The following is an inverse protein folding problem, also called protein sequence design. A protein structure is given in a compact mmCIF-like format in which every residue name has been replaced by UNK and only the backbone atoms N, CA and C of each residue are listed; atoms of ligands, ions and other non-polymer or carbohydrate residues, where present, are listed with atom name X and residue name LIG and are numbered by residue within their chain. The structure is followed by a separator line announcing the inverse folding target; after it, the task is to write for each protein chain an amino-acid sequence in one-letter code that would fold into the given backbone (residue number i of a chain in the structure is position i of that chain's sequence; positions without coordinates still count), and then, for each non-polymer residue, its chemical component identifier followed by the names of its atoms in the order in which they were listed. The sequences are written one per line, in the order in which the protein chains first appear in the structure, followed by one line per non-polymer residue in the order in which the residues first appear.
data_IF_464479844745
#
_entry.id   IF_464479844745
#
_cell.length_a   1.000
_cell.length_b   1.000
_cell.length_c   1.000
_cell.angle_alpha   90.00
_cell.angle_beta   90.00
_cell.angle_gamma   90.00
#
_symmetry.space_group_name_H-M   'P 1'
#
loop_
_entity.id
_entity.type
_entity.pdbx_description
1 polymer ?
#
# COMPACT_ATOMS: atom_id res chain seq x y z
N UNK A 1 -40.78 17.79 -39.61
CA UNK A 1 -39.97 17.86 -38.37
C UNK A 1 -38.92 18.58 -38.07
N UNK A 2 -39.39 20.16 -37.02
CA UNK A 2 -38.19 20.90 -36.69
C UNK A 2 -37.35 20.85 -35.35
N UNK A 3 -36.33 20.75 -36.32
CA UNK A 3 -34.66 19.91 -35.20
C UNK A 3 -34.82 21.98 -34.07
N UNK A 4 -34.71 21.83 -33.49
CA UNK A 4 -34.86 23.23 -31.99
C UNK A 4 -33.44 23.04 -31.65
N UNK A 5 -32.74 23.93 -31.73
CA UNK A 5 -31.06 23.63 -30.95
C UNK A 5 -31.17 24.49 -30.07
N UNK A 6 -30.80 23.99 -28.89
CA UNK A 6 -30.43 24.13 -27.16
C UNK A 6 -28.91 25.39 -27.09
N UNK A 7 -29.64 26.40 -26.60
CA UNK A 7 -28.42 27.28 -26.55
C UNK A 7 -27.12 27.06 -25.29
N UNK A 8 -26.29 27.56 -25.53
CA UNK A 8 -25.26 27.41 -24.46
C UNK A 8 -25.98 28.04 -22.62
N UNK A 9 -25.45 27.04 -21.63
CA UNK A 9 -25.06 27.58 -20.32
C UNK A 9 -24.37 28.49 -20.32
N UNK A 10 -24.28 29.36 -19.26
CA UNK A 10 -23.45 30.66 -18.95
C UNK A 10 -23.32 29.80 -17.50
N UNK A 11 -22.31 29.32 -16.96
CA UNK A 11 -22.19 29.46 -15.32
C UNK A 11 -20.73 28.61 -14.82
N UNK A 12 -19.54 29.51 -15.52
CA UNK A 12 -18.44 28.70 -14.79
C UNK A 12 -18.44 29.52 -13.70
N UNK A 13 -18.70 28.58 -12.38
CA UNK A 13 -18.29 29.10 -10.94
C UNK A 13 -16.50 29.07 -11.25
N UNK A 14 -15.91 30.26 -10.87
CA UNK A 14 -14.25 30.24 -10.36
C UNK A 14 -14.02 29.92 -8.84
N UNK A 15 -13.84 28.80 -8.51
CA UNK A 15 -13.05 28.31 -7.17
C UNK A 15 -11.74 29.14 -7.17
N UNK A 16 -11.96 29.89 -6.35
CA UNK A 16 -10.47 30.56 -5.72
C UNK A 16 -9.57 29.76 -5.15
N UNK A 17 -8.72 28.73 -5.50
CA UNK A 17 -7.89 27.91 -5.19
C UNK A 17 -7.10 29.04 -3.72
N UNK A 18 -7.15 28.28 -2.74
CA UNK A 18 -6.78 28.94 -1.18
C UNK A 18 -5.51 27.92 -1.31
N UNK A 19 -4.32 28.59 -1.81
CA UNK A 19 -3.02 28.50 -1.60
C UNK A 19 -2.46 28.11 -0.10
N UNK A 20 -2.82 26.90 0.36
CA UNK A 20 -2.05 26.49 2.17
C UNK A 20 -0.73 27.06 1.79
N UNK A 21 -0.15 27.82 3.16
CA UNK A 21 1.17 28.22 3.37
C UNK A 21 1.93 26.86 3.65
N UNK A 22 3.47 27.38 3.46
CA UNK A 22 4.34 26.02 3.92
C UNK A 22 4.58 25.77 4.74
N UNK A 23 4.10 26.77 5.91
CA UNK A 23 4.05 26.18 7.16
C UNK A 23 2.64 25.07 8.20
N UNK A 24 1.12 24.85 6.79
CA UNK A 24 0.68 23.93 7.21
C UNK A 24 1.04 23.00 6.38
N UNK A 25 2.07 23.14 5.74
CA UNK A 25 2.19 21.63 4.63
C UNK A 25 3.50 20.82 5.84
N UNK A 26 4.05 21.52 6.45
CA UNK A 26 5.03 20.85 7.72
C UNK A 26 4.12 20.34 8.77
N UNK A 27 3.40 21.06 9.30
CA UNK A 27 2.39 20.70 9.99
C UNK A 27 1.66 19.27 9.95
N UNK A 28 1.15 19.06 8.67
CA UNK A 28 -0.06 17.70 8.09
C UNK A 28 1.66 16.41 7.75
N UNK A 29 3.20 16.56 7.79
CA UNK A 29 3.93 15.86 7.20
C UNK A 29 4.37 15.10 8.92
N UNK A 30 4.52 16.31 9.98
CA UNK A 30 4.47 15.71 11.78
C UNK A 30 3.36 14.82 12.19
N UNK A 31 2.60 15.35 11.61
CA UNK A 31 1.12 14.42 11.97
C UNK A 31 1.04 13.54 11.52
N UNK A 32 1.21 12.90 10.28
CA UNK A 32 2.02 11.41 9.31
C UNK A 32 2.70 11.08 10.38
N UNK A 33 3.98 11.37 10.31
CA UNK A 33 5.06 10.81 11.38
C UNK A 33 4.77 10.20 12.94
N UNK A 34 3.93 11.09 13.46
CA UNK A 34 3.39 10.88 14.57
C UNK A 34 2.48 9.89 14.62
N UNK A 35 1.71 9.29 14.23
CA UNK A 35 0.36 8.17 13.82
C UNK A 35 1.35 7.05 13.22
N UNK A 36 2.65 6.78 12.87
CA UNK A 36 3.14 5.74 12.42
C UNK A 36 3.99 4.58 13.23
N UNK A 37 3.65 5.40 15.10
CA UNK A 37 4.44 5.06 16.00
C UNK A 37 3.93 3.91 17.11
N UNK A 38 2.46 4.23 16.64
CA UNK A 38 1.39 3.97 17.73
C UNK A 38 1.10 2.60 17.53
N UNK A 39 0.68 2.25 15.87
CA UNK A 39 -0.19 1.22 16.15
C UNK A 39 0.98 -0.35 15.89
N UNK A 40 2.20 -0.87 16.36
CA UNK A 40 2.71 -1.88 16.30
C UNK A 40 2.31 -3.23 17.65
N UNK A 41 1.61 -2.29 18.70
CA UNK A 41 0.86 -3.44 19.73
C UNK A 41 -0.54 -3.63 19.67
N UNK A 42 -0.31 -4.98 19.79
CA UNK A 42 -1.98 -5.94 19.80
C UNK A 42 -2.45 -6.08 18.56
N UNK A 43 -1.86 -7.04 17.64
CA UNK A 43 -3.28 -7.99 17.64
C UNK A 43 -2.83 -9.36 16.60
N UNK A 44 -2.82 -10.42 17.32
CA UNK A 44 -1.81 -11.41 17.78
C UNK A 44 -3.44 -12.37 18.04
N UNK A 45 -4.42 -12.93 17.04
CA UNK A 45 -5.34 -13.91 17.63
C UNK A 45 -6.77 -13.64 16.45
N UNK A 46 -6.74 -14.82 15.84
CA UNK A 46 -7.78 -15.32 15.23
C UNK A 46 -8.16 -15.18 14.00
N UNK A 47 -7.32 -15.57 12.69
CA UNK A 47 -8.28 -15.24 11.23
C UNK A 47 -7.89 -16.47 10.64
N UNK A 48 -8.79 -17.87 10.46
CA UNK A 48 -8.46 -19.00 10.39
C UNK A 48 -8.30 -18.49 8.68
N UNK A 49 -7.17 -19.37 7.83
CA UNK A 49 -7.02 -19.28 6.82
C UNK A 49 -8.48 -19.94 5.43
N UNK A 50 -8.35 -19.08 4.31
CA UNK A 50 -9.55 -19.51 3.47
C UNK A 50 -8.90 -20.85 2.96
N UNK A 51 -10.06 -21.74 2.68
CA UNK A 51 -9.83 -23.02 2.43
C UNK A 51 -9.28 -23.08 0.64
N UNK A 52 -8.11 -23.71 0.66
CA UNK A 52 -7.56 -24.39 -0.28
C UNK A 52 -8.62 -24.89 -1.13
N UNK A 53 -8.15 -25.18 -2.43
CA UNK A 53 -8.91 -26.03 -3.26
C UNK A 53 -7.63 -26.95 -3.68
N UNK A 54 -8.55 -28.45 -3.45
CA UNK A 54 -7.61 -29.78 -3.43
C UNK A 54 -7.22 -30.15 -4.81
N UNK A 55 -5.29 -30.62 -4.86
CA UNK A 55 -4.77 -31.30 -5.25
C UNK A 55 -3.59 -32.29 -4.66
N UNK A 56 -3.99 -33.24 -4.65
CA UNK A 56 -3.47 -34.33 -3.78
C UNK A 56 -2.07 -34.29 -3.87
N UNK A 57 -1.09 -34.73 -3.52
CA UNK A 57 -0.10 -35.15 -3.74
C UNK A 57 0.50 -36.42 -1.89
N UNK A 58 0.25 -37.29 -1.85
CA UNK A 58 0.90 -38.53 -1.13
C UNK A 58 2.47 -38.62 -1.05
N UNK A 59 2.84 -38.47 0.15
CA UNK A 59 3.98 -38.79 1.02
C UNK A 59 4.66 -38.99 2.27
N UNK A 60 4.52 -40.02 2.86
CA UNK A 60 5.26 -40.73 3.47
C UNK A 60 5.81 -39.22 5.20
N UNK A 61 5.88 -39.68 5.98
CA UNK A 61 6.07 -41.12 6.92
C UNK A 61 6.95 -40.82 7.67
N UNK A 62 7.06 -40.75 9.21
CA UNK A 62 8.62 -40.99 9.98
C UNK A 62 8.12 -39.98 11.56
N UNK A 63 8.57 -40.47 12.19
CA UNK A 63 8.19 -40.15 13.85
C UNK A 63 9.76 -39.91 14.45
N UNK A 64 9.68 -39.25 15.42
CA UNK A 64 10.75 -39.27 17.06
C UNK A 64 11.16 -38.16 17.20
N UNK A 65 10.96 -37.55 18.21
CA UNK A 65 12.00 -36.88 19.46
C UNK A 65 12.70 -38.10 19.89
N UNK A 66 14.30 -37.58 20.10
CA UNK A 66 14.07 -37.17 21.71
C UNK A 66 15.23 -36.77 22.29
N UNK A 67 15.59 -35.51 22.93
CA UNK A 67 16.12 -35.25 24.27
C UNK A 67 17.67 -35.88 24.22
N UNK A 68 18.40 -34.74 24.59
CA UNK A 68 19.63 -35.16 25.48
C UNK A 68 19.82 -33.88 26.67
N UNK A 69 20.10 -33.96 27.68
CA UNK A 69 21.04 -33.41 28.87
C UNK A 69 22.18 -33.88 28.95
N UNK A 70 23.37 -32.82 29.21
CA UNK A 70 24.55 -33.38 29.64
C UNK A 70 25.18 -31.98 30.31
N UNK A 71 25.27 -32.33 31.97
CA UNK A 71 26.14 -31.95 32.77
C UNK A 71 27.08 -32.32 32.99
N UNK A 72 28.36 -31.08 32.44
CA UNK A 72 29.72 -31.01 33.41
C UNK A 72 30.42 -30.38 34.05
N UNK A 73 31.03 -30.24 34.81
CA UNK A 73 31.71 -29.45 35.89
C UNK A 73 32.81 -29.72 35.68
N UNK A 74 34.16 -28.25 35.48
CA UNK A 74 35.25 -28.38 36.60
C UNK A 74 36.44 -27.23 36.18
N UNK A 75 36.81 -27.02 37.02
CA UNK A 75 38.17 -26.18 37.32
C UNK A 75 38.50 -24.89 36.89
N UNK A 76 37.80 -24.06 37.98
CA UNK A 76 39.32 -22.92 38.68
C UNK A 76 40.45 -22.89 37.69
N UNK A 77 41.09 -21.75 37.14
CA UNK A 77 42.26 -20.38 37.59
C UNK A 77 42.24 -19.85 37.29
N UNK A 78 42.82 -19.08 38.17
CA UNK A 78 42.97 -17.57 38.40
C UNK A 78 43.93 -16.76 37.30
N UNK A 79 43.30 -15.92 37.14
CA UNK A 79 44.23 -14.67 36.42
C UNK A 79 43.79 -13.33 36.98
N UNK A 80 44.41 -12.36 36.91
CA UNK A 80 44.62 -11.52 38.00
C UNK A 80 43.56 -10.12 37.56
N UNK A 81 43.06 -9.49 38.18
CA UNK A 81 42.21 -8.48 38.12
C UNK A 81 42.97 -7.22 37.22
N UNK A 82 42.75 -7.04 35.97
CA UNK A 82 42.94 -5.66 35.39
C UNK A 82 42.10 -5.03 35.34
N UNK A 83 42.25 -3.52 35.92
CA UNK A 83 41.34 -2.94 36.08
C UNK A 83 39.83 -2.64 34.70
N UNK A 84 39.03 -2.82 34.53
CA UNK A 84 38.21 -2.40 32.82
C UNK A 84 38.36 -0.92 33.01
N UNK A 85 38.74 -0.36 32.41
CA UNK A 85 39.08 0.93 31.78
C UNK A 85 38.00 1.35 30.92
N UNK A 86 36.55 1.58 32.15
CA UNK A 86 35.35 1.70 31.65
C UNK A 86 34.80 2.57 30.31
N UNK A 87 35.88 3.23 29.67
CA UNK A 87 35.15 4.37 28.56
C UNK A 87 35.62 3.15 26.91
N UNK A 88 35.81 1.30 26.88
CA UNK A 88 35.81 0.88 25.84
C UNK A 88 34.12 0.38 25.52
N UNK A 89 33.58 0.13 26.49
CA UNK A 89 32.02 -0.71 26.39
C UNK A 89 31.06 -0.03 25.64
N UNK A 90 31.59 1.46 25.55
CA UNK A 90 30.53 2.02 25.10
C UNK A 90 30.10 2.35 23.40
N UNK A 91 31.21 2.56 23.27
CA UNK A 91 31.72 2.49 21.40
C UNK A 91 31.26 1.66 20.87
N UNK A 92 31.35 0.32 21.15
CA UNK A 92 31.11 -1.17 20.85
C UNK A 92 29.62 -1.34 20.49
N UNK A 93 28.37 -0.86 21.09
CA UNK A 93 27.00 -0.81 21.20
C UNK A 93 26.52 -0.01 20.16
N UNK A 94 27.28 1.37 20.09
CA UNK A 94 26.75 2.25 19.13
C UNK A 94 26.96 1.93 17.73
N UNK A 95 28.27 1.01 17.28
CA UNK A 95 28.42 0.92 15.98
C UNK A 95 27.30 -0.24 15.42
N UNK A 96 27.23 -1.37 16.41
CA UNK A 96 25.87 -2.57 16.24
C UNK A 96 24.91 -1.94 15.69
N UNK A 97 24.41 -0.90 16.56
CA UNK A 97 23.26 -0.06 15.80
C UNK A 97 23.26 0.56 14.64
N UNK A 98 24.22 1.15 14.45
CA UNK A 98 24.72 1.87 13.17
C UNK A 98 24.24 0.99 11.57
N UNK A 99 25.26 -0.16 12.33
CA UNK A 99 25.28 -1.06 11.32
C UNK A 99 23.88 -1.77 10.77
N UNK A 100 22.90 -2.04 11.77
CA UNK A 100 21.44 -2.86 11.86
C UNK A 100 20.54 -2.20 11.56
N UNK A 101 20.78 -0.37 11.26
CA UNK A 101 19.95 0.69 10.61
C UNK A 101 20.41 1.07 9.15
N UNK A 102 21.49 0.82 8.89
CA UNK A 102 22.40 0.63 7.44
C UNK A 102 21.79 -0.63 6.45
N UNK A 103 21.40 -2.13 7.56
CA UNK A 103 21.38 -2.94 6.63
C UNK A 103 19.40 -3.27 6.63
N UNK A 104 19.18 -2.55 7.31
CA UNK A 104 17.50 -2.52 7.25
C UNK A 104 17.35 -1.17 6.14
N UNK A 105 17.81 0.14 5.88
CA UNK A 105 17.38 0.40 5.15
C UNK A 105 17.92 0.23 3.57
N UNK A 106 18.73 -0.83 3.51
CA UNK A 106 19.36 -1.48 2.30
C UNK A 106 18.23 -2.48 1.82
N UNK A 107 17.38 -3.07 2.64
CA UNK A 107 16.50 -4.18 2.18
C UNK A 107 15.01 -3.54 2.24
N UNK A 108 14.89 -1.99 2.86
CA UNK A 108 13.81 -1.19 2.26
C UNK A 108 13.98 -1.00 0.64
N UNK A 109 15.02 -0.27 0.74
CA UNK A 109 15.57 0.48 -0.72
C UNK A 109 15.28 -1.14 -1.64
N UNK A 110 15.91 -2.03 -1.13
CA UNK A 110 15.83 -3.37 -2.57
C UNK A 110 14.06 -3.76 -2.76
N UNK A 111 13.21 -3.62 -1.37
CA UNK A 111 12.09 -3.73 -1.39
C UNK A 111 11.40 -2.84 -2.08
N UNK A 112 11.58 -1.51 -2.06
CA UNK A 112 10.87 -0.91 -2.52
C UNK A 112 10.73 -1.01 -4.01
N UNK A 113 12.18 -0.59 -4.81
CA UNK A 113 12.77 -1.12 -6.20
C UNK A 113 11.91 -2.41 -6.55
N UNK A 114 11.77 -3.50 -5.95
CA UNK A 114 11.12 -4.37 -6.09
C UNK A 114 9.49 -4.21 -6.20
N UNK A 115 8.69 -3.64 -5.50
CA UNK A 115 7.69 -3.42 -5.77
C UNK A 115 7.47 -2.67 -6.80
N UNK A 116 8.26 -1.45 -7.12
CA UNK A 116 8.27 -0.82 -8.20
C UNK A 116 8.39 -1.34 -9.59
N UNK A 117 8.72 -2.64 -9.57
CA UNK A 117 9.02 -3.64 -10.79
C UNK A 117 7.15 -4.20 -10.64
N UNK A 118 6.75 -4.60 -9.73
CA UNK A 118 5.51 -5.33 -10.00
C UNK A 118 5.08 -4.97 -9.40
N UNK A 119 4.51 -3.26 -9.67
CA UNK A 119 3.04 -2.50 -9.17
C UNK A 119 2.31 -3.22 -10.46
N UNK A 120 1.39 -3.51 -9.84
CA UNK A 120 0.33 -3.66 -11.02
C UNK A 120 -0.44 -2.43 -11.61
N UNK A 121 -0.87 -2.98 -12.63
CA UNK A 121 -0.72 -1.63 -14.05
C UNK A 121 -2.02 -1.85 -14.26
N UNK A 122 -2.96 -0.73 -14.63
CA UNK A 122 -4.01 -0.47 -14.73
C UNK A 122 -4.26 -0.51 -16.80
N UNK A 123 -4.42 -1.72 -16.87
CA UNK A 123 -5.09 -1.66 -18.83
C UNK A 123 -5.84 -1.28 -19.14
N UNK A 124 -5.68 0.77 -19.50
CA UNK A 124 -6.29 1.60 -20.39
C UNK A 124 -6.34 1.20 -22.06
N UNK A 125 -7.88 0.93 -22.69
CA UNK A 125 -7.96 1.47 -23.83
C UNK A 125 -8.75 0.84 -24.33
N UNK A 126 -9.35 1.87 -25.36
CA UNK A 126 -10.59 1.92 -26.05
C UNK A 126 -11.40 0.74 -25.89
N UNK A 127 -10.81 -0.30 -26.59
CA UNK A 127 -11.61 -1.85 -26.65
C UNK A 127 -10.89 -3.28 -25.52
N UNK A 128 -11.45 -3.83 -25.04
CA UNK A 128 -10.97 -4.76 -24.22
C UNK A 128 -11.81 -6.23 -24.49
N UNK A 129 -10.74 -7.24 -25.15
CA UNK A 129 -11.38 -8.65 -25.51
C UNK A 129 -12.19 -9.44 -24.76
N UNK A 130 -13.24 -9.69 -25.17
CA UNK A 130 -14.67 -10.36 -24.24
C UNK A 130 -15.29 -9.72 -23.13
N UNK A 131 -15.51 -8.40 -23.55
CA UNK A 131 -16.27 -7.34 -22.67
C UNK A 131 -17.88 -7.48 -23.38
N UNK A 132 -18.85 -7.58 -22.62
CA UNK A 132 -20.03 -8.13 -22.97
C UNK A 132 -20.94 -7.01 -23.35
N UNK A 133 -21.46 -7.13 -24.53
CA UNK A 133 -22.68 -5.96 -24.40
C UNK A 133 -23.57 -5.37 -23.66
N UNK A 134 -23.51 -5.95 -22.62
CA UNK A 134 -24.58 -5.21 -21.48
C UNK A 134 -23.80 -4.56 -20.42
N UNK A 135 -22.32 -4.72 -20.21
CA UNK A 135 -21.59 -3.88 -19.89
C UNK A 135 -21.08 -2.41 -20.21
N UNK A 136 -22.06 -1.23 -19.01
CA UNK A 136 -21.89 -0.22 -19.22
C UNK A 136 -20.63 0.43 -18.53
N UNK A 137 -19.74 1.30 -19.10
CA UNK A 137 -18.44 1.90 -18.53
C UNK A 137 -18.90 3.16 -17.20
N UNK A 138 -18.77 3.26 -16.27
CA UNK A 138 -19.37 3.43 -15.28
C UNK A 138 -19.32 5.02 -15.45
N UNK A 139 -17.98 5.39 -16.22
CA UNK A 139 -17.25 7.31 -16.68
C UNK A 139 -17.64 7.59 -17.89
N UNK A 140 -17.17 6.89 -19.00
CA UNK A 140 -17.99 7.69 -20.53
C UNK A 140 -18.85 7.07 -20.91
N UNK A 141 -19.69 6.21 -20.16
CA UNK A 141 -20.96 5.44 -20.25
C UNK A 141 -21.40 4.55 -21.70
N UNK A 142 -19.67 4.59 -22.42
CA UNK A 142 -19.48 3.63 -23.51
C UNK A 142 -19.79 1.87 -23.01
N UNK A 143 -20.58 1.32 -24.10
CA UNK A 143 -21.58 0.58 -24.13
C UNK A 143 -20.87 -0.71 -24.24
N UNK A 144 -20.40 -2.42 -24.17
CA UNK A 144 -19.65 -3.21 -24.80
C UNK A 144 -17.88 -3.09 -24.61
N UNK A 145 -17.35 -1.84 -24.87
CA UNK A 145 -16.17 -1.17 -25.44
C UNK A 145 -15.36 -1.74 -24.04
N UNK A 146 -15.50 -0.74 -22.94
CA UNK A 146 -14.60 -1.57 -22.08
C UNK A 146 -14.99 -1.57 -20.30
N UNK A 147 -14.33 -2.43 -19.60
CA UNK A 147 -14.61 -1.94 -18.35
C UNK A 147 -13.95 -0.88 -17.67
N UNK A 148 -15.38 -0.37 -16.83
CA UNK A 148 -14.78 0.96 -16.12
C UNK A 148 -13.31 1.31 -15.49
N UNK A 149 -12.95 0.41 -14.92
CA UNK A 149 -11.40 0.39 -14.51
C UNK A 149 -10.64 0.45 -15.80
N UNK A 150 -10.87 -0.10 -16.78
CA UNK A 150 -9.73 0.37 -18.15
C UNK A 150 -10.05 1.87 -18.85
N UNK A 151 -11.13 2.49 -18.17
CA UNK A 151 -11.34 3.43 -19.09
C UNK A 151 -10.36 4.53 -19.80
N UNK A 152 -10.66 4.85 -21.16
CA UNK A 152 -9.61 5.84 -21.51
C UNK A 152 -9.52 7.14 -21.55
N UNK A 153 -11.07 7.75 -21.08
CA UNK A 153 -11.36 9.59 -21.06
C UNK A 153 -11.00 10.01 -19.98
N UNK A 154 -11.54 8.64 -19.16
CA UNK A 154 -10.99 9.39 -17.27
C UNK A 154 -9.68 8.50 -16.73
N UNK A 155 -9.01 8.67 -16.94
CA UNK A 155 -7.47 8.03 -16.21
C UNK A 155 -7.00 8.41 -14.90
N UNK A 156 -7.15 9.83 -14.78
CA UNK A 156 -6.85 10.28 -13.35
C UNK A 156 -7.61 9.46 -12.44
N UNK A 157 -7.36 9.37 -11.00
CA UNK A 157 -8.07 7.99 -9.97
C UNK A 157 -8.84 9.43 -9.35
N UNK A 158 -8.64 10.73 -8.89
CA UNK A 158 -9.40 11.62 -8.38
C UNK A 158 -10.46 11.84 -9.09
N UNK A 159 -10.23 12.51 -10.55
CA UNK A 159 -11.42 12.78 -11.59
C UNK A 159 -12.10 11.67 -11.61
N UNK A 160 -12.22 10.80 -11.49
CA UNK A 160 -12.96 9.56 -11.32
C UNK A 160 -13.96 9.31 -9.59
N UNK A 161 -13.19 9.63 -9.00
CA UNK A 161 -13.82 9.35 -7.75
C UNK A 161 -14.76 10.71 -7.56
N UNK A 162 -14.03 12.43 -8.16
CA UNK A 162 -15.34 13.25 -8.04
C UNK A 162 -16.61 13.10 -8.98
N UNK A 163 -16.16 12.60 -10.26
CA UNK A 163 -17.35 12.15 -11.03
C UNK A 163 -18.40 10.84 -10.32
N UNK A 164 -17.94 10.44 -9.88
CA UNK A 164 -18.64 9.08 -8.83
C UNK A 164 -19.78 10.22 -7.88
N UNK A 165 -18.87 10.62 -7.47
CA UNK A 165 -19.29 11.34 -5.73
C UNK A 165 -20.40 11.94 -6.43
N UNK A 166 -20.04 13.10 -7.68
CA UNK A 166 -20.92 14.02 -7.88
C UNK A 166 -22.55 13.65 -8.56
N UNK A 167 -22.27 12.74 -8.75
CA UNK A 167 -23.04 11.72 -9.83
C UNK A 167 -23.85 10.81 -8.71
N UNK A 168 -24.07 10.97 -7.31
CA UNK A 168 -24.38 10.04 -6.45
C UNK A 168 -24.41 8.64 -6.44
N UNK A 169 -23.41 8.01 -7.13
CA UNK A 169 -23.33 6.60 -7.44
C UNK A 169 -21.95 6.27 -6.18
N UNK A 170 -22.17 5.09 -6.00
CA UNK A 170 -21.69 4.08 -4.67
C UNK A 170 -20.35 4.12 -5.06
N UNK A 171 -19.10 4.49 -4.55
CA UNK A 171 -17.81 4.44 -3.99
C UNK A 171 -17.27 2.47 -4.12
N UNK A 172 -18.37 1.97 -3.67
CA UNK A 172 -18.19 0.38 -4.10
C UNK A 172 -18.27 -0.54 -4.87
N UNK A 173 -19.56 -0.09 -5.28
CA UNK A 173 -20.23 -0.99 -6.99
C UNK A 173 -20.26 0.16 -8.05
N UNK A 174 -20.24 1.40 -7.72
CA UNK A 174 -19.61 2.75 -9.43
C UNK A 174 -21.81 3.01 -9.35
N UNK A 175 -22.51 1.90 -9.03
CA UNK A 175 -23.98 1.86 -9.34
C UNK A 175 -24.94 3.02 -8.50
N UNK A 176 -26.12 3.30 -8.64
CA UNK A 176 -26.54 3.98 -7.12
C UNK A 176 -27.69 2.87 -6.43
N UNK A 177 -27.02 2.88 -4.94
CA UNK A 177 -27.82 2.17 -4.39
C UNK A 177 -28.49 2.35 -3.56
N UNK A 178 -29.31 2.31 -2.36
CA UNK A 178 -30.47 2.44 -1.82
C UNK A 178 -29.96 2.89 -0.82
N UNK A 179 -28.57 2.62 0.09
CA UNK A 179 -27.75 2.69 1.16
C UNK A 179 -26.73 2.46 0.58
N UNK A 180 -25.31 3.22 0.86
CA UNK A 180 -24.17 2.51 1.03
C UNK A 180 -23.12 2.30 1.56
N UNK A 181 -23.67 2.11 3.25
CA UNK A 181 -23.48 1.47 4.20
C UNK A 181 -23.72 0.48 4.10
N UNK A 182 -24.63 -0.42 3.59
CA UNK A 182 -25.77 -1.59 3.38
C UNK A 182 -24.97 -2.01 1.64
N UNK A 183 -24.15 -1.42 1.21
CA UNK A 183 -23.77 -1.66 0.09
C UNK A 183 -23.31 -3.75 0.07
N UNK A 184 -23.95 -4.25 -0.73
CA UNK A 184 -23.62 -5.56 -0.85
C UNK A 184 -21.72 -6.27 -1.54
N UNK A 185 -20.95 -4.55 -2.31
CA UNK A 185 -19.93 -5.05 -2.77
C UNK A 185 -18.95 -4.27 -1.27
N UNK A 186 -19.46 -3.14 -0.59
CA UNK A 186 -18.32 -2.79 0.29
C UNK A 186 -17.50 -3.66 1.55
N UNK A 187 -18.16 -5.13 1.36
CA UNK A 187 -16.69 -5.77 1.74
C UNK A 187 -16.00 -6.82 1.11
N UNK A 188 -16.19 -6.43 -0.83
CA UNK A 188 -15.26 -7.10 -1.33
C UNK A 188 -13.52 -6.37 -1.32
N UNK A 189 -12.33 -6.85 -0.92
CA UNK A 189 -11.08 -6.06 -0.70
C UNK A 189 -11.11 -5.26 -2.64
N UNK A 190 -10.17 -4.37 -2.68
CA UNK A 190 -10.04 -4.04 -3.74
C UNK A 190 -8.86 -4.98 -4.87
N UNK A 191 -8.78 -5.12 -5.09
CA UNK A 191 -7.77 -6.02 -6.11
C UNK A 191 -6.18 -5.55 -6.23
N UNK A 192 -6.06 -4.35 -6.34
CA UNK A 192 -5.11 -3.58 -6.58
C UNK A 192 -4.24 -3.53 -5.58
N UNK A 193 -5.30 -3.45 -3.95
CA UNK A 193 -4.77 -3.14 -2.56
C UNK A 193 -4.57 -4.44 -2.33
N UNK A 194 -4.96 -5.69 -2.77
CA UNK A 194 -4.68 -7.11 -1.96
C UNK A 194 -3.35 -7.32 -2.62
N UNK A 195 -3.12 -7.09 -3.82
CA UNK A 195 -1.74 -7.58 -4.12
C UNK A 195 -0.34 -6.69 -3.77
N UNK A 196 -1.04 -4.97 -3.06
CA UNK A 196 0.39 -4.07 -2.39
C UNK A 196 0.02 -4.46 -0.65
N UNK A 197 -1.00 -4.80 -0.36
CA UNK A 197 -0.92 -5.19 1.07
C UNK A 197 -0.20 -6.09 1.86
N UNK A 198 0.98 -7.16 1.32
CA UNK A 198 1.36 -7.90 1.96
C UNK A 198 2.69 -7.75 1.67
N UNK A 199 3.03 -6.14 1.17
CA UNK A 199 4.71 -5.83 0.62
C UNK A 199 5.01 -4.43 1.22
N UNK A 200 5.87 -3.91 1.27
CA UNK A 200 6.55 -2.71 1.61
C UNK A 200 5.70 -1.28 1.39
N UNK A 201 5.25 -1.91 0.40
CA UNK A 201 4.01 -0.85 -0.54
C UNK A 201 2.78 -0.84 0.19
N UNK A 202 2.48 -1.20 0.88
CA UNK A 202 1.45 -0.75 1.88
C UNK A 202 0.78 0.58 2.13
N UNK A 203 1.81 1.17 2.18
CA UNK A 203 1.94 2.48 2.22
C UNK A 203 1.13 3.53 1.36
N UNK A 204 0.84 2.96 -0.12
CA UNK A 204 0.05 3.16 -1.05
C UNK A 204 -1.39 3.13 -1.16
N UNK A 205 -1.69 1.98 -0.48
CA UNK A 205 -2.88 2.07 0.17
C UNK A 205 -4.16 3.04 0.70
N UNK A 206 -4.99 3.63 0.05
CA UNK A 206 -5.70 4.29 0.35
C UNK A 206 -6.96 4.45 1.26
N UNK A 207 -6.53 5.06 2.80
CA UNK A 207 -7.01 5.20 4.18
C UNK A 207 -8.88 4.67 4.13
N UNK A 208 -9.65 4.88 2.97
CA UNK A 208 -11.07 4.20 2.56
C UNK A 208 -10.38 3.02 2.17
N UNK A 209 -9.87 1.39 3.55
CA UNK A 209 -9.53 0.29 2.90
C UNK A 209 -10.72 -0.53 2.08
N UNK A 210 -11.47 0.06 1.61
CA UNK A 210 -12.81 -0.69 1.03
C UNK A 210 -13.12 0.91 -0.49
N UNK A 211 -12.78 0.28 -1.71
CA UNK A 211 -13.11 0.65 -2.64
C UNK A 211 -13.57 0.10 -3.59
N UNK A 212 -14.22 0.52 -4.85
CA UNK A 212 -14.21 -0.32 -6.32
C UNK A 212 -12.77 -0.33 -7.14
N UNK A 213 -12.28 -1.15 -7.64
CA UNK A 213 -10.65 -1.22 -8.49
C UNK A 213 -10.71 -0.34 -9.05
N UNK A 214 -11.47 0.47 -9.62
CA UNK A 214 -11.67 1.41 -10.95
C UNK A 214 -11.16 2.61 -10.10
N UNK A 215 -11.59 3.10 -8.89
CA UNK A 215 -11.25 4.34 -7.99
C UNK A 215 -10.06 3.96 -7.32
N UNK A 216 -9.22 3.01 -7.51
CA UNK A 216 -7.61 3.01 -6.56
C UNK A 216 -6.91 4.04 -7.47
N UNK A 217 -6.07 4.36 -6.73
CA UNK A 217 -4.81 4.92 -6.81
C UNK A 217 -3.48 3.82 -7.09
N UNK A 218 -2.93 3.22 -6.23
CA UNK A 218 -2.07 2.29 -6.10
C UNK A 218 -1.87 2.17 -7.74
N UNK A 219 -2.42 1.51 -9.05
CA UNK A 219 -1.98 1.29 -10.42
C UNK A 219 -0.84 2.46 -10.77
N UNK A 220 -1.32 3.62 -10.58
CA UNK A 220 -1.27 5.31 -10.31
C UNK A 220 0.13 5.62 -9.45
N UNK A 221 0.58 5.22 -8.46
CA UNK A 221 1.37 5.62 -7.32
C UNK A 221 2.64 4.97 -7.87
N UNK A 222 2.91 5.07 -9.38
CA UNK A 222 4.39 5.01 -9.55
C UNK A 222 6.10 6.06 -9.27
N UNK A 223 5.47 7.28 -9.16
CA UNK A 223 5.83 8.43 -8.50
C UNK A 223 6.61 8.38 -7.05
N UNK A 224 5.07 7.80 -6.51
CA UNK A 224 4.91 8.15 -4.76
C UNK A 224 6.38 7.02 -4.11
N UNK A 225 6.46 5.99 -5.05
CA UNK A 225 7.44 4.69 -4.86
C UNK A 225 8.90 5.57 -5.39
N UNK A 226 8.88 6.41 -6.30
CA UNK A 226 10.07 6.42 -6.69
C UNK A 226 10.49 7.78 -5.44
N UNK A 227 9.76 8.68 -5.30
CA UNK A 227 9.98 9.50 -4.05
C UNK A 227 10.17 8.71 -2.60
N UNK A 228 9.44 7.62 -2.00
CA UNK A 228 10.46 6.24 -1.13
C UNK A 228 11.42 6.07 -1.27
N UNK A 229 11.85 5.96 -2.38
CA UNK A 229 13.04 5.25 -2.86
C UNK A 229 14.13 6.44 -2.42
N UNK A 230 14.25 7.43 -3.33
CA UNK A 230 14.81 8.93 -3.01
C UNK A 230 15.00 9.02 -1.66
N UNK A 231 13.72 9.29 -0.56
CA UNK A 231 14.07 9.32 0.91
C UNK A 231 14.59 7.93 1.33
N UNK A 232 14.91 7.02 0.85
CA UNK A 232 15.41 6.07 1.99
C UNK A 232 17.06 6.07 1.07
N UNK A 233 17.32 6.69 0.22
CA UNK A 233 18.73 6.51 -0.85
C UNK A 233 19.79 7.67 0.33
N UNK A 234 18.19 8.57 0.68
CA UNK A 234 19.32 10.23 1.11
C UNK A 234 19.53 9.46 2.51
N UNK A 235 18.50 8.78 3.09
CA UNK A 235 19.01 8.36 4.43
C UNK A 235 19.71 7.34 4.61
N UNK A 236 19.86 6.60 3.98
CA UNK A 236 21.42 5.82 3.79
C UNK A 236 22.86 6.45 3.34
N UNK A 237 23.15 7.61 2.51
CA UNK A 237 24.10 8.75 2.42
C UNK A 237 24.29 9.35 3.81
N UNK A 238 23.47 10.02 4.50
CA UNK A 238 23.45 10.36 6.15
C UNK A 238 24.16 9.07 6.95
N UNK A 239 23.41 8.24 7.01
CA UNK A 239 23.77 7.21 7.68
C UNK A 239 25.27 6.76 7.31
N UNK A 240 25.89 6.95 6.44
CA UNK A 240 27.40 6.21 5.96
C UNK A 240 28.56 7.55 6.06
N UNK A 241 27.85 8.99 6.22
CA UNK A 241 28.67 10.17 6.84
C UNK A 241 29.60 9.48 8.09
N UNK A 242 30.70 9.66 9.07
CA UNK A 242 31.33 9.83 9.89
C UNK A 242 30.80 10.79 10.99
#
# INVERSE_FOLDING_TARGET
MTTTCLGPIPGKLRIRHLESTAAEKDAILLLRLATMSVTQKSRDKSRSPPRKYDSQTKVKGYSSSPSRKCDHQTKIRNKSPTLPRKHDRQTRNEDSSQESRQRKLQRDLDDLQRGLRLLPTRKIGECSRGVSDHIVCAFCEAQGAHYSDSCPVYTNEDERFELIMRDGRCQYCLERCADREECKRKSNPCWYCSIVRPTILRFLIPNNEWHHRALCSVPNSKDRIRDAIEDVRSSLEKSSRP
#
